data_IF_227482018518
#
_entry.id   IF_227482018518
#
_cell.length_a   1.000
_cell.length_b   1.000
_cell.length_c   1.000
_cell.angle_alpha   90.00
_cell.angle_beta   90.00
_cell.angle_gamma   90.00
#
_symmetry.space_group_name_H-M   'P 1'
#
loop_
_entity.id
_entity.type
_entity.pdbx_description
1 polymer ?
#
# COMPACT_ATOMS: atom_id res chain seq x y z
N UNK A 1 -5.17 22.64 19.65
CA UNK A 1 -6.25 21.32 18.81
C UNK A 1 -7.50 21.60 18.81
N UNK A 2 -8.29 21.77 17.79
CA UNK A 2 -9.56 22.12 17.05
C UNK A 2 -10.64 20.94 18.20
N UNK A 3 -10.92 21.67 19.57
CA UNK A 3 -12.06 20.37 20.07
C UNK A 3 -13.22 20.16 19.58
N UNK A 4 -13.10 20.00 18.00
CA UNK A 4 -14.82 20.37 17.41
C UNK A 4 -14.61 19.04 17.18
N UNK A 5 -16.39 18.37 17.63
CA UNK A 5 -17.27 17.30 16.77
C UNK A 5 -17.07 16.97 15.17
N UNK A 6 -16.21 15.90 14.79
CA UNK A 6 -16.57 15.49 13.42
C UNK A 6 -17.85 14.54 13.01
N UNK A 7 -18.11 13.89 12.02
CA UNK A 7 -19.06 13.18 11.63
C UNK A 7 -18.76 13.39 10.08
N UNK A 8 -19.00 11.88 9.83
CA UNK A 8 -18.90 11.45 8.47
C UNK A 8 -20.06 9.79 8.31
N UNK A 9 -20.35 9.64 7.03
CA UNK A 9 -20.88 8.24 6.68
C UNK A 9 -19.85 7.22 6.48
N UNK A 10 -19.48 6.40 7.05
CA UNK A 10 -18.03 5.58 7.35
C UNK A 10 -17.94 4.13 6.39
N UNK A 11 -19.57 4.00 5.91
CA UNK A 11 -19.46 2.89 4.67
C UNK A 11 -19.83 3.54 3.60
N UNK A 12 -19.73 2.67 2.38
CA UNK A 12 -19.91 2.88 1.00
C UNK A 12 -21.43 3.62 0.74
N UNK A 13 -21.10 4.54 -0.30
CA UNK A 13 -22.23 5.54 -0.57
C UNK A 13 -23.32 5.00 -1.42
N UNK A 14 -23.79 3.69 -1.73
CA UNK A 14 -24.31 2.36 -2.20
C UNK A 14 -25.63 2.40 -1.57
N UNK A 15 -26.90 1.81 -2.11
CA UNK A 15 -27.76 1.08 -1.26
C UNK A 15 -27.78 -0.21 -0.72
N UNK A 16 -27.30 -0.61 0.09
CA UNK A 16 -27.08 -1.50 1.18
C UNK A 16 -27.88 -1.97 2.44
N UNK A 17 -27.79 -3.32 3.06
CA UNK A 17 -28.53 -3.27 4.52
C UNK A 17 -28.09 -2.72 5.64
N UNK A 18 -27.10 -2.17 5.73
CA UNK A 18 -26.92 -1.27 6.87
C UNK A 18 -25.74 -0.14 6.51
N UNK A 19 -26.09 1.04 7.05
CA UNK A 19 -25.23 2.06 6.51
C UNK A 19 -24.68 2.83 8.06
N UNK A 20 -23.69 3.33 8.23
CA UNK A 20 -22.87 3.61 9.34
C UNK A 20 -22.20 5.52 9.17
N UNK A 21 -22.73 6.06 10.13
CA UNK A 21 -22.88 7.18 10.36
C UNK A 21 -21.96 7.30 12.05
N UNK A 22 -20.58 7.97 11.42
CA UNK A 22 -19.05 7.78 13.01
C UNK A 22 -19.66 9.46 13.05
N UNK A 23 -19.10 9.61 14.64
CA UNK A 23 -19.50 11.02 14.83
C UNK A 23 -18.21 10.64 16.36
N UNK A 24 -17.21 11.55 16.25
CA UNK A 24 -16.01 12.02 17.57
C UNK A 24 -15.77 13.19 17.59
N UNK A 25 -15.47 13.43 18.96
CA UNK A 25 -15.40 14.65 19.73
C UNK A 25 -15.66 14.67 21.03
N UNK A 26 -15.69 15.74 21.43
CA UNK A 26 -15.89 16.43 22.82
C UNK A 26 -17.34 16.14 23.19
N UNK A 27 -18.16 16.87 22.12
CA UNK A 27 -19.77 16.93 22.03
C UNK A 27 -20.76 15.77 21.30
N UNK A 28 -20.01 14.87 21.25
CA UNK A 28 -20.42 13.55 20.73
C UNK A 28 -21.28 12.68 21.18
N UNK A 29 -21.23 13.41 22.69
CA UNK A 29 -22.65 12.36 23.57
C UNK A 29 -23.46 13.63 23.76
N UNK A 30 -23.45 14.60 23.67
CA UNK A 30 -24.22 15.76 23.80
C UNK A 30 -25.06 15.99 22.29
N UNK A 31 -24.45 15.54 21.66
CA UNK A 31 -25.15 15.69 19.99
C UNK A 31 -25.88 14.28 19.71
N UNK A 32 -25.63 13.01 20.51
CA UNK A 32 -26.13 11.96 20.45
C UNK A 32 -27.51 11.88 21.04
N UNK A 33 -27.04 12.26 22.47
CA UNK A 33 -28.52 12.75 23.55
C UNK A 33 -29.57 13.54 22.68
N UNK A 34 -29.44 14.06 22.12
CA UNK A 34 -30.45 15.73 21.72
C UNK A 34 -31.52 14.68 20.39
N UNK A 35 -30.27 13.73 19.78
CA UNK A 35 -31.26 13.12 18.48
C UNK A 35 -31.46 11.72 18.30
N UNK A 36 -31.09 11.30 19.63
CA UNK A 36 -31.78 9.60 19.79
C UNK A 36 -32.71 9.22 20.63
N UNK A 37 -33.62 8.83 20.72
CA UNK A 37 -34.92 8.47 21.79
C UNK A 37 -34.54 6.94 21.47
N UNK A 38 -34.71 6.33 22.58
CA UNK A 38 -35.19 4.77 22.93
C UNK A 38 -36.17 4.52 22.80
N UNK A 39 -36.31 3.16 22.75
CA UNK A 39 -38.22 2.94 22.57
C UNK A 39 -38.73 2.98 23.56
N UNK A 40 -38.67 3.52 25.04
CA UNK A 40 -39.12 4.10 26.33
C UNK A 40 -39.00 5.22 26.73
N UNK A 41 -38.75 6.36 25.64
CA UNK A 41 -37.93 7.44 25.55
C UNK A 41 -36.88 7.90 26.75
N UNK A 42 -36.42 7.57 27.99
CA UNK A 42 -35.90 7.35 28.98
C UNK A 42 -34.52 7.33 29.05
N UNK A 43 -34.01 6.66 27.59
CA UNK A 43 -32.35 6.76 28.01
C UNK A 43 -31.68 7.60 27.17
N UNK A 44 -30.41 7.97 28.10
CA UNK A 44 -29.44 8.96 28.08
C UNK A 44 -28.46 7.88 27.26
N UNK A 45 -27.91 7.75 25.98
CA UNK A 45 -26.65 7.36 25.76
C UNK A 45 -25.37 7.90 26.38
N UNK A 46 -25.32 9.17 27.00
CA UNK A 46 -24.44 9.77 27.45
C UNK A 46 -24.29 9.18 28.85
N UNK A 47 -24.92 8.47 29.46
CA UNK A 47 -24.91 7.56 31.23
C UNK A 47 -25.11 6.07 30.76
N UNK A 48 -24.78 5.94 29.56
CA UNK A 48 -24.49 4.34 29.31
C UNK A 48 -23.05 3.89 29.69
N UNK A 49 -22.95 2.55 29.57
CA UNK A 49 -21.64 2.39 30.16
C UNK A 49 -20.35 2.15 28.61
N UNK A 50 -19.51 2.18 28.11
CA UNK A 50 -18.74 2.00 27.03
C UNK A 50 -18.77 0.98 27.05
N UNK A 51 -18.49 0.67 25.29
CA UNK A 51 -18.72 -0.50 24.34
C UNK A 51 -20.18 -1.25 24.63
N UNK A 52 -20.98 0.02 24.17
CA UNK A 52 -22.71 -0.99 24.75
C UNK A 52 -23.34 -0.52 23.14
N UNK A 53 -24.57 -1.04 23.11
CA UNK A 53 -25.15 -1.13 21.32
C UNK A 53 -26.63 -0.54 22.18
N UNK A 54 -26.96 0.06 21.88
CA UNK A 54 -28.31 1.18 22.20
C UNK A 54 -29.76 0.82 20.99
N UNK A 55 -30.29 0.05 20.54
CA UNK A 55 -31.70 -0.05 19.93
C UNK A 55 -32.76 1.55 19.94
N UNK A 56 -32.98 2.08 18.76
CA UNK A 56 -33.84 3.34 19.16
C UNK A 56 -33.92 4.14 17.88
N UNK A 57 -34.58 5.26 17.77
CA UNK A 57 -34.61 6.13 16.72
C UNK A 57 -33.71 7.31 16.25
N UNK A 58 -33.75 7.87 15.67
CA UNK A 58 -32.70 9.12 15.10
C UNK A 58 -33.80 10.15 14.71
N UNK A 59 -34.65 11.64 15.75
CA UNK A 59 -34.96 12.31 15.31
C UNK A 59 -34.11 13.60 15.05
N UNK A 60 -35.30 13.93 13.57
CA UNK A 60 -34.98 15.65 13.74
C UNK A 60 -36.19 16.43 13.66
N UNK A 61 -35.75 17.22 14.96
CA UNK A 61 -36.47 17.81 15.37
C UNK A 61 -38.11 16.67 16.53
N UNK A 62 -39.16 16.69 15.65
CA UNK A 62 -40.04 15.78 16.22
C UNK A 62 -40.34 14.87 15.04
N UNK A 63 -39.78 14.77 14.05
CA UNK A 63 -39.83 13.70 12.52
C UNK A 63 -38.64 12.43 12.74
N UNK A 64 -39.34 11.33 13.16
CA UNK A 64 -38.35 10.01 12.87
C UNK A 64 -37.72 10.11 11.60
N UNK A 65 -36.86 10.51 11.95
CA UNK A 65 -35.65 9.71 10.39
C UNK A 65 -35.37 7.89 10.37
N UNK A 66 -35.13 7.72 11.17
CA UNK A 66 -35.00 6.20 11.12
C UNK A 66 -34.76 5.29 12.81
N UNK A 67 -35.31 4.09 12.02
CA UNK A 67 -34.98 3.26 13.73
C UNK A 67 -32.86 2.64 13.49
N UNK A 68 -32.52 2.82 14.19
CA UNK A 68 -31.24 2.55 14.51
C UNK A 68 -30.73 1.83 15.59
N UNK A 69 -29.63 1.00 15.89
CA UNK A 69 -28.72 0.61 16.90
C UNK A 69 -27.68 1.70 16.70
N UNK A 70 -26.91 2.08 18.15
CA UNK A 70 -26.16 3.65 18.54
C UNK A 70 -25.17 2.34 19.16
N UNK A 71 -24.09 2.52 18.69
CA UNK A 71 -22.59 2.09 19.15
C UNK A 71 -22.14 2.79 20.28
N UNK A 72 -21.48 2.71 21.37
CA UNK A 72 -20.71 3.87 22.48
C UNK A 72 -19.76 3.58 22.67
N UNK A 73 -18.84 4.60 21.98
CA UNK A 73 -17.15 4.31 22.49
C UNK A 73 -16.71 5.62 23.49
N UNK A 74 -16.48 5.12 24.54
CA UNK A 74 -15.91 6.55 25.43
C UNK A 74 -14.09 6.74 25.68
N UNK A 75 -13.70 7.54 25.64
CA UNK A 75 -12.49 8.06 25.89
C UNK A 75 -11.76 7.20 26.59
N UNK A 76 -10.53 7.04 27.05
CA UNK A 76 -9.88 6.60 26.02
C UNK A 76 -10.08 5.67 24.80
N UNK A 77 -10.90 4.47 25.32
CA UNK A 77 -11.33 3.60 24.44
C UNK A 77 -11.79 3.84 23.19
N UNK A 78 -11.22 4.08 22.54
CA UNK A 78 -12.24 3.87 20.99
C UNK A 78 -11.01 4.62 19.69
N UNK A 79 -11.76 3.90 18.78
CA UNK A 79 -10.61 4.57 17.72
C UNK A 79 -9.95 5.64 17.43
N UNK A 80 -10.29 6.84 17.59
CA UNK A 80 -9.97 8.09 18.03
C UNK A 80 -9.26 8.19 19.18
N UNK A 81 -9.52 8.06 20.01
CA UNK A 81 -9.27 7.83 21.60
C UNK A 81 -9.71 9.07 22.28
N UNK A 82 -11.24 9.59 21.72
CA UNK A 82 -12.13 11.05 21.80
C UNK A 82 -13.36 9.79 22.02
N UNK A 83 -14.08 10.84 22.88
CA UNK A 83 -15.90 9.95 22.83
C UNK A 83 -15.84 9.82 21.25
N UNK A 84 -16.87 8.38 20.96
CA UNK A 84 -17.46 7.89 19.73
C UNK A 84 -18.18 7.05 19.91
N UNK A 85 -19.67 7.90 18.73
CA UNK A 85 -20.92 7.17 18.63
C UNK A 85 -20.56 6.58 16.94
N UNK A 86 -21.46 5.34 16.81
CA UNK A 86 -21.23 4.81 15.53
C UNK A 86 -23.04 4.78 15.60
N UNK A 87 -23.68 5.42 14.38
CA UNK A 87 -25.52 5.31 14.27
C UNK A 87 -25.34 3.96 13.37
N UNK A 88 -25.91 2.60 13.28
CA UNK A 88 -26.16 2.03 12.67
C UNK A 88 -27.96 2.08 11.85
N UNK A 89 -28.02 2.55 10.57
CA UNK A 89 -28.87 2.78 10.13
C UNK A 89 -29.19 1.90 8.66
N UNK A 90 -30.44 1.99 8.36
CA UNK A 90 -30.67 1.35 6.49
C UNK A 90 -30.05 2.16 5.74
N UNK A 91 -29.56 1.36 5.04
CA UNK A 91 -28.19 1.32 4.37
C UNK A 91 -28.70 2.16 3.13
N UNK A 92 -30.08 2.88 2.89
CA UNK A 92 -30.27 3.74 2.24
C UNK A 92 -29.32 5.16 1.83
N UNK A 93 -29.34 5.65 0.66
CA UNK A 93 -28.09 7.15 0.44
C UNK A 93 -28.60 7.99 1.31
N UNK A 94 -29.87 8.04 0.64
CA UNK A 94 -31.13 9.01 1.34
C UNK A 94 -31.37 9.25 2.72
N UNK A 95 -31.48 8.05 3.61
CA UNK A 95 -31.44 7.65 5.03
C UNK A 95 -30.27 8.59 5.51
N UNK A 96 -28.90 7.84 4.60
CA UNK A 96 -27.67 7.90 5.73
C UNK A 96 -27.54 9.70 5.60
N UNK A 97 -27.68 10.54 4.61
CA UNK A 97 -27.48 11.55 4.21
C UNK A 97 -28.19 12.16 5.51
N UNK A 98 -29.55 11.98 5.50
CA UNK A 98 -30.94 12.67 6.50
C UNK A 98 -30.06 12.92 7.87
N UNK A 99 -30.03 11.76 8.29
CA UNK A 99 -28.88 11.37 9.87
C UNK A 99 -28.17 12.08 9.81
N UNK A 100 -26.64 12.28 8.89
CA UNK A 100 -25.56 13.05 8.84
C UNK A 100 -26.22 14.50 9.24
N UNK A 101 -26.79 15.14 8.00
CA UNK A 101 -27.46 16.10 7.91
C UNK A 101 -28.12 16.76 9.20
N UNK A 102 -28.72 16.00 10.33
CA UNK A 102 -29.25 15.86 11.06
C UNK A 102 -27.94 15.84 12.69
N UNK A 103 -27.30 15.33 12.41
CA UNK A 103 -25.62 15.59 13.34
C UNK A 103 -25.33 16.50 13.07
N UNK A 104 -24.95 16.70 11.79
CA UNK A 104 -24.52 18.37 11.31
C UNK A 104 -25.18 19.42 12.28
N UNK A 105 -26.51 19.71 12.07
CA UNK A 105 -27.43 20.75 12.71
C UNK A 105 -27.36 20.51 13.86
N UNK A 106 -26.85 19.41 15.04
CA UNK A 106 -26.78 19.14 15.91
C UNK A 106 -25.24 19.81 16.60
N UNK A 107 -24.53 19.81 16.30
CA UNK A 107 -23.28 20.91 16.38
C UNK A 107 -22.12 20.16 16.03
N UNK A 108 -21.80 18.72 15.26
CA UNK A 108 -21.67 18.51 14.60
C UNK A 108 -20.68 18.98 13.35
N UNK A 109 -19.03 18.94 12.86
CA UNK A 109 -19.09 19.74 11.53
C UNK A 109 -18.90 17.98 10.41
N UNK A 110 -19.07 18.10 9.28
CA UNK A 110 -18.64 17.03 8.29
C UNK A 110 -17.25 16.82 8.87
N UNK A 111 -16.62 15.42 8.62
CA UNK A 111 -15.29 15.38 9.25
C UNK A 111 -14.46 15.64 7.53
N UNK A 112 -13.13 15.87 7.17
CA UNK A 112 -11.80 15.95 6.22
C UNK A 112 -11.76 14.44 5.89
N UNK A 113 -11.25 14.22 4.74
CA UNK A 113 -10.48 12.70 4.28
C UNK A 113 -9.93 12.40 5.39
N UNK A 114 -9.61 10.84 5.88
CA UNK A 114 -8.75 10.27 6.61
C UNK A 114 -9.01 10.94 8.53
N UNK A 115 -9.58 11.78 8.78
CA UNK A 115 -9.44 12.75 9.74
C UNK A 115 -10.06 11.93 11.03
N UNK A 116 -10.34 10.64 11.08
CA UNK A 116 -10.31 9.68 12.44
C UNK A 116 -9.29 9.77 12.62
N UNK A 117 -8.74 8.94 11.34
CA UNK A 117 -7.87 8.37 11.51
C UNK A 117 -6.15 9.27 11.85
N UNK A 118 -6.72 10.45 11.22
CA UNK A 118 -5.47 11.60 11.88
C UNK A 118 -5.69 11.90 13.37
N UNK A 119 -7.02 12.18 13.83
CA UNK A 119 -7.12 11.86 15.38
C UNK A 119 -6.60 11.03 15.95
N UNK A 120 -6.80 9.57 15.66
CA UNK A 120 -6.22 8.31 16.07
C UNK A 120 -4.73 8.47 16.26
N UNK A 121 -3.91 9.12 15.42
CA UNK A 121 -2.46 9.11 15.27
C UNK A 121 -1.90 10.29 16.12
N UNK A 122 -2.67 11.64 16.08
CA UNK A 122 -2.54 12.87 16.99
C UNK A 122 -2.73 12.60 18.58
N UNK A 123 -3.14 11.36 18.82
CA UNK A 123 -4.12 11.15 19.97
C UNK A 123 -3.39 10.42 20.36
N UNK A 124 -2.07 9.65 20.06
CA UNK A 124 -1.08 8.81 20.05
C UNK A 124 -1.47 7.42 20.00
N UNK A 125 -2.53 6.97 19.58
CA UNK A 125 -3.50 5.64 19.67
C UNK A 125 -2.64 4.67 18.56
N UNK A 126 -2.15 5.33 17.55
CA UNK A 126 -1.34 4.86 16.22
C UNK A 126 -0.25 5.51 16.16
N UNK A 127 0.79 5.63 15.42
CA UNK A 127 1.77 5.63 14.33
C UNK A 127 1.45 6.36 13.27
N UNK A 128 2.61 6.99 12.57
CA UNK A 128 2.45 7.43 10.99
C UNK A 128 2.47 5.68 10.36
N UNK A 129 3.32 5.15 10.59
CA UNK A 129 3.65 4.10 9.58
C UNK A 129 2.12 3.12 9.71
N UNK A 130 1.44 2.99 11.09
CA UNK A 130 0.30 2.02 11.41
C UNK A 130 -0.68 3.34 10.68
N UNK A 131 -0.67 4.27 10.61
CA UNK A 131 -2.08 4.78 10.03
C UNK A 131 -2.03 4.94 8.50
N UNK A 132 -0.89 4.86 7.60
CA UNK A 132 -0.54 4.21 6.43
C UNK A 132 -0.92 3.39 5.85
N UNK A 133 -0.87 1.93 6.92
CA UNK A 133 -1.62 0.81 6.83
C UNK A 133 -2.61 0.53 6.28
N UNK A 134 -3.56 1.51 7.79
CA UNK A 134 -5.08 1.67 7.51
C UNK A 134 -5.23 1.57 6.24
N UNK A 135 -5.20 2.37 4.86
CA UNK A 135 -5.43 2.29 3.63
C UNK A 135 -5.02 1.05 3.13
N UNK A 136 -4.07 0.85 3.30
CA UNK A 136 -3.41 -0.24 2.65
C UNK A 136 -4.34 -2.02 3.02
N UNK A 137 -4.75 -1.94 4.13
CA UNK A 137 -5.38 -2.66 4.49
C UNK A 137 -6.78 -2.70 3.71
N UNK A 138 -7.27 -1.76 3.45
CA UNK A 138 -8.76 -1.15 2.62
C UNK A 138 -8.48 -1.65 1.08
N UNK A 139 -7.47 -1.22 0.53
CA UNK A 139 -7.16 -1.16 -0.68
C UNK A 139 -6.00 -2.53 -1.25
N UNK A 140 -6.10 -3.42 0.07
CA UNK A 140 -5.60 -4.97 -0.15
C UNK A 140 -6.25 -5.61 -1.72
N UNK A 141 -5.50 -6.43 -2.37
CA UNK A 141 -6.30 -6.89 -3.76
C UNK A 141 -5.80 -8.22 -3.86
N UNK A 142 -5.08 -8.74 -2.59
CA UNK A 142 -4.71 -10.27 -2.22
C UNK A 142 -4.10 -10.65 -1.14
N UNK A 143 -4.04 -11.23 -0.80
CA UNK A 143 -3.73 -12.01 0.96
C UNK A 143 -2.46 -11.93 1.53
N UNK A 144 -1.52 -11.42 0.27
CA UNK A 144 0.05 -11.24 0.71
C UNK A 144 -0.17 -9.28 1.03
N UNK A 145 -1.04 -8.80 0.37
CA UNK A 145 -0.95 -7.41 0.44
C UNK A 145 -1.77 -7.25 1.99
N UNK A 146 -2.75 -7.79 2.13
CA UNK A 146 -3.67 -7.88 3.40
C UNK A 146 -2.85 -8.56 4.44
N UNK A 147 -1.97 -9.42 4.10
CA UNK A 147 -1.20 -10.15 5.36
C UNK A 147 0.18 -9.00 6.03
N UNK A 148 0.37 -8.50 4.66
CA UNK A 148 1.78 -7.48 5.23
C UNK A 148 1.06 -6.42 5.57
N UNK A 149 0.18 -5.58 4.77
CA UNK A 149 -0.49 -4.35 5.89
C UNK A 149 -1.10 -4.61 7.18
N UNK A 150 -1.69 -5.82 7.64
CA UNK A 150 -2.04 -5.88 8.62
C UNK A 150 -0.89 -5.99 9.56
N UNK A 151 0.26 -6.23 9.17
CA UNK A 151 1.74 -6.91 9.81
C UNK A 151 1.92 -5.76 10.10
N UNK A 152 2.03 -4.43 9.84
CA UNK A 152 2.27 -3.02 9.65
C UNK A 152 1.57 -2.46 10.50
N UNK A 153 0.04 -2.45 10.34
CA UNK A 153 -0.99 -1.63 11.20
C UNK A 153 -0.56 -2.22 12.73
N UNK A 154 -0.34 -3.45 13.12
CA UNK A 154 0.02 -4.19 14.42
C UNK A 154 1.52 -3.84 14.82
N UNK A 155 2.27 -2.18 14.10
CA UNK A 155 3.80 -2.30 14.15
C UNK A 155 4.56 -2.48 13.94
N UNK A 156 4.90 -3.76 13.58
CA UNK A 156 6.25 -4.70 13.18
C UNK A 156 7.50 -3.17 12.75
N UNK A 157 7.22 -2.62 11.59
CA UNK A 157 8.29 -1.67 11.65
C UNK A 157 8.30 -0.63 12.64
N UNK A 158 7.05 -0.04 13.41
CA UNK A 158 7.65 1.01 14.60
C UNK A 158 8.57 0.13 15.61
N UNK A 159 8.03 -1.35 15.63
CA UNK A 159 9.25 -1.81 16.55
C UNK A 159 10.97 -1.30 16.07
N UNK A 160 11.12 -1.68 14.66
CA UNK A 160 12.53 -1.88 14.29
C UNK A 160 12.68 -0.56 14.39
N UNK A 161 12.31 0.48 13.93
CA UNK A 161 12.46 1.65 13.73
C UNK A 161 12.83 1.95 14.92
N UNK A 162 12.06 2.11 15.74
CA UNK A 162 12.30 2.53 17.61
C UNK A 162 14.22 1.90 17.92
N UNK A 163 13.85 0.65 17.64
CA UNK A 163 15.43 -0.38 17.96
C UNK A 163 16.46 0.05 17.39
N UNK A 164 16.60 0.78 16.03
CA UNK A 164 17.45 1.60 15.65
C UNK A 164 17.66 2.34 16.22
N UNK A 165 16.34 3.29 16.38
CA UNK A 165 16.73 5.26 17.04
C UNK A 165 17.08 4.98 19.03
N UNK A 166 16.66 3.66 19.22
CA UNK A 166 17.48 3.65 20.82
C UNK A 166 18.77 3.75 21.17
N UNK A 167 19.55 2.84 19.61
CA UNK A 167 21.13 2.67 19.74
C UNK A 167 21.27 3.48 19.35
N UNK A 168 20.67 4.24 18.22
CA UNK A 168 21.99 5.73 17.98
C UNK A 168 21.79 6.86 19.31
N UNK A 169 20.30 6.78 19.75
CA UNK A 169 20.29 7.76 20.76
C UNK A 169 21.24 7.66 22.14
N UNK A 170 21.44 6.26 22.38
CA UNK A 170 22.21 5.76 23.59
C UNK A 170 24.04 6.07 23.17
N UNK A 171 24.34 5.86 21.70
CA UNK A 171 25.58 6.37 21.72
C UNK A 171 25.78 7.71 21.05
N UNK A 172 24.55 8.88 20.63
CA UNK A 172 24.78 10.16 21.02
C UNK A 172 24.64 10.58 22.23
N UNK A 173 24.35 10.39 23.14
CA UNK A 173 23.82 10.33 24.54
C UNK A 173 25.73 10.21 25.40
N UNK A 174 26.49 9.19 25.02
CA UNK A 174 27.89 8.79 25.31
C UNK A 174 28.00 9.62 24.74
N UNK A 175 28.30 10.05 23.88
CA UNK A 175 29.83 11.09 23.18
C UNK A 175 29.30 12.34 23.85
N UNK A 176 27.98 13.02 23.63
CA UNK A 176 27.68 14.09 24.74
C UNK A 176 28.29 14.03 25.99
N UNK A 177 27.94 12.82 26.63
CA UNK A 177 27.97 12.88 28.40
C UNK A 177 30.01 12.94 28.23
N UNK A 178 30.36 12.26 27.31
CA UNK A 178 32.12 11.88 27.22
C UNK A 178 32.99 13.41 26.93
N UNK A 179 32.18 14.32 25.94
CA UNK A 179 32.79 15.52 25.63
C UNK A 179 32.17 16.72 27.04
N UNK A 180 31.11 16.92 27.75
CA UNK A 180 31.11 17.30 28.94
C UNK A 180 32.04 16.87 30.01
N UNK A 181 32.16 16.04 30.11
CA UNK A 181 33.02 15.55 31.38
C UNK A 181 33.92 14.61 30.71
N UNK A 182 35.17 15.08 30.17
CA UNK A 182 36.36 14.13 29.85
C UNK A 182 36.83 14.16 30.84
N UNK A 183 36.82 14.04 31.52
CA UNK A 183 38.06 13.90 33.53
C UNK A 183 37.23 12.69 33.68
N UNK A 184 35.84 11.87 33.62
CA UNK A 184 35.37 10.76 33.68
C UNK A 184 34.60 9.71 32.93
N UNK A 185 34.42 10.51 31.83
CA UNK A 185 34.39 9.69 30.56
C UNK A 185 35.38 9.63 29.88
N UNK A 186 36.19 8.58 29.01
CA UNK A 186 37.21 8.38 28.21
C UNK A 186 36.57 7.82 26.93
N UNK A 187 36.71 8.61 25.81
CA UNK A 187 36.39 7.81 24.42
C UNK A 187 37.87 7.16 23.84
N UNK A 188 38.42 6.52 24.79
CA UNK A 188 39.40 5.86 24.27
C UNK A 188 39.56 4.53 23.84
N UNK A 189 39.42 4.25 22.44
CA UNK A 189 38.77 3.05 21.27
C UNK A 189 37.74 3.00 21.09
N UNK A 190 37.18 3.85 21.22
CA UNK A 190 35.65 4.32 20.86
C UNK A 190 35.19 4.82 19.56
N UNK A 191 36.06 4.99 18.57
CA UNK A 191 35.74 5.16 17.73
C UNK A 191 35.41 3.72 16.87
N UNK A 192 36.52 2.74 17.10
CA UNK A 192 36.84 1.28 16.74
C UNK A 192 35.01 0.28 17.37
N UNK A 193 34.45 0.88 18.50
CA UNK A 193 33.37 0.40 19.18
C UNK A 193 32.33 1.12 18.24
N UNK A 194 32.01 2.45 18.16
CA UNK A 194 31.08 2.84 17.64
C UNK A 194 31.15 2.65 15.63
N UNK A 195 32.21 2.58 15.28
CA UNK A 195 32.08 1.46 13.94
C UNK A 195 31.31 0.41 13.39
N UNK A 196 31.60 -0.67 14.79
CA UNK A 196 31.20 -1.81 14.42
C UNK A 196 29.31 -1.45 14.51
N UNK A 197 29.27 -0.48 15.49
CA UNK A 197 27.14 -0.54 16.46
C UNK A 197 27.08 0.05 14.59
N UNK A 198 27.70 1.76 14.14
CA UNK A 198 26.77 1.67 13.34
C UNK A 198 26.97 0.96 11.66
N UNK A 199 28.08 0.14 11.41
CA UNK A 199 28.06 -1.08 10.75
C UNK A 199 26.50 -1.65 10.87
N UNK A 200 26.38 -2.10 11.75
CA UNK A 200 25.09 -2.98 12.32
C UNK A 200 24.00 -2.44 12.03
N UNK A 201 24.16 -0.69 12.24
CA UNK A 201 22.59 0.20 11.81
C UNK A 201 22.56 0.25 10.24
N UNK A 202 23.24 0.67 9.83
CA UNK A 202 23.68 0.29 8.37
C UNK A 202 23.21 -1.23 7.85
N UNK A 203 23.41 -2.18 7.80
CA UNK A 203 22.74 -3.24 8.14
C UNK A 203 21.03 -3.83 8.14
N UNK A 204 20.79 -3.30 9.52
CA UNK A 204 19.19 -3.40 9.57
C UNK A 204 19.01 -2.61 8.73
N UNK A 205 18.90 -1.25 8.55
CA UNK A 205 18.20 0.13 7.80
C UNK A 205 18.42 -0.90 6.07
N UNK A 206 19.59 -1.10 5.60
CA UNK A 206 19.63 -2.01 4.47
C UNK A 206 19.11 -3.23 4.03
N UNK A 207 18.56 -3.65 4.81
CA UNK A 207 17.95 -5.10 5.14
C UNK A 207 16.29 -4.60 4.91
N UNK A 208 15.65 -3.88 5.82
CA UNK A 208 14.58 -3.43 5.72
C UNK A 208 14.28 -2.18 4.28
N UNK A 209 15.26 -1.19 3.42
CA UNK A 209 15.39 -1.40 2.28
C UNK A 209 15.08 -2.42 1.44
N UNK A 210 16.00 -3.58 1.34
CA UNK A 210 15.51 -4.57 0.22
C UNK A 210 14.07 -5.02 0.43
N UNK A 211 13.40 -5.03 1.59
CA UNK A 211 12.29 -5.41 1.39
C UNK A 211 11.22 -4.54 0.41
N UNK A 212 11.43 -3.22 0.05
CA UNK A 212 10.47 -2.40 -0.54
C UNK A 212 10.47 -2.75 -1.77
N UNK A 213 11.21 -3.25 -3.01
CA UNK A 213 11.07 -3.69 -4.88
C UNK A 213 9.81 -4.71 -4.46
N UNK A 214 9.75 -6.08 -3.19
CA UNK A 214 9.40 -6.80 -3.19
C UNK A 214 7.69 -6.42 -2.84
N UNK A 215 7.90 -5.66 -1.44
CA UNK A 215 6.91 -5.04 -0.88
C UNK A 215 5.66 -4.84 -2.07
N UNK A 216 6.42 -3.14 -2.62
CA UNK A 216 5.97 -2.96 -3.54
C UNK A 216 4.59 -3.73 -4.75
N UNK A 217 5.50 -4.76 -5.16
CA UNK A 217 4.79 -5.32 -5.89
C UNK A 217 3.78 -6.17 -5.57
N UNK A 218 4.15 -6.56 -4.18
CA UNK A 218 2.69 -7.69 -3.44
C UNK A 218 1.93 -6.86 -3.58
N UNK A 219 1.95 -5.40 -3.35
CA UNK A 219 1.01 -4.47 -3.15
C UNK A 219 0.20 -3.74 -4.31
N UNK A 220 0.87 -3.36 -5.08
CA UNK A 220 0.58 -3.14 -5.95
C UNK A 220 0.06 -3.80 -7.48
N UNK A 221 0.89 -5.08 -7.65
CA UNK A 221 1.00 -5.86 -8.24
C UNK A 221 2.46 -5.56 -9.53
N UNK A 222 2.20 -6.59 -10.45
CA UNK A 222 2.93 -6.37 -11.24
C UNK A 222 2.65 -5.28 -12.76
N UNK A 223 2.94 -4.82 -13.06
CA UNK A 223 2.66 -3.38 -14.21
C UNK A 223 2.86 -4.62 -15.74
N UNK A 224 2.22 -5.16 -16.59
CA UNK A 224 2.58 -6.20 -16.61
C UNK A 224 1.86 -5.63 -18.57
N UNK A 225 2.52 -6.08 -19.73
CA UNK A 225 2.21 -5.66 -21.16
C UNK A 225 2.38 -6.76 -21.51
N UNK A 226 1.12 -7.42 -22.22
CA UNK A 226 1.26 -8.28 -23.45
C UNK A 226 1.99 -7.99 -24.60
N UNK A 227 3.07 -8.37 -25.49
CA UNK A 227 3.38 -7.77 -26.84
C UNK A 227 3.54 -8.79 -27.53
N UNK A 228 3.34 -8.77 -29.51
CA UNK A 228 3.41 -9.69 -29.66
C UNK A 228 2.44 -9.49 -31.35
N UNK A 229 3.12 -9.98 -32.20
CA UNK A 229 1.89 -9.75 -33.76
C UNK A 229 0.67 -10.46 -33.13
N UNK A 230 -0.23 -9.52 -34.43
CA UNK A 230 -1.61 -9.79 -34.56
C UNK A 230 -1.55 -11.17 -35.06
N UNK A 231 -2.61 -11.81 -34.12
CA UNK A 231 -2.93 -13.46 -34.42
C UNK A 231 -2.04 -14.43 -33.73
N UNK A 232 -0.93 -13.72 -32.84
CA UNK A 232 0.23 -14.54 -31.99
C UNK A 232 -0.70 -15.29 -30.99
N UNK A 233 -1.97 -14.92 -30.89
CA UNK A 233 -2.88 -15.62 -29.66
C UNK A 233 -2.49 -14.69 -27.80
N UNK A 234 -2.14 -13.26 -28.12
CA UNK A 234 -2.32 -12.39 -27.01
C UNK A 234 -3.74 -12.46 -26.36
N UNK A 235 -4.87 -12.57 -27.08
CA UNK A 235 -6.49 -12.23 -26.77
C UNK A 235 -6.57 -14.21 -26.17
N UNK A 236 -6.48 -15.03 -26.71
CA UNK A 236 -6.25 -16.14 -26.16
C UNK A 236 -5.66 -16.09 -24.83
N UNK A 237 -4.69 -15.73 -24.71
CA UNK A 237 -3.48 -15.68 -23.75
C UNK A 237 -4.57 -14.93 -22.36
N UNK A 238 -5.22 -13.60 -22.80
CA UNK A 238 -5.41 -12.97 -21.81
C UNK A 238 -6.74 -13.19 -21.44
N UNK A 239 -8.13 -14.44 -21.88
CA UNK A 239 -8.86 -14.80 -21.69
C UNK A 239 -8.73 -15.78 -20.35
N UNK A 240 -7.49 -16.75 -21.00
CA UNK A 240 -7.11 -17.98 -20.14
C UNK A 240 -7.11 -17.41 -18.96
N UNK A 241 -6.08 -16.31 -18.48
CA UNK A 241 -5.30 -15.68 -17.13
C UNK A 241 -6.40 -14.93 -16.57
N UNK A 242 -7.89 -14.49 -17.30
CA UNK A 242 -8.41 -13.89 -16.84
C UNK A 242 -9.85 -15.04 -16.57
N UNK A 243 -9.66 -16.28 -16.74
CA UNK A 243 -10.55 -17.19 -16.66
C UNK A 243 -10.12 -17.82 -15.63
N UNK A 244 -9.07 -17.75 -15.03
CA UNK A 244 -8.33 -18.84 -13.72
C UNK A 244 -9.15 -18.69 -12.15
N UNK A 245 -9.17 -17.27 -11.76
CA UNK A 245 -9.40 -16.61 -10.90
C UNK A 245 -10.15 -15.33 -11.48
N UNK A 246 -11.56 -15.11 -11.30
CA UNK A 246 -11.83 -13.52 -11.11
C UNK A 246 -11.79 -12.95 -10.01
N UNK A 247 -10.73 -11.96 -10.02
CA UNK A 247 -10.55 -11.05 -9.35
C UNK A 247 -12.24 -10.11 -8.74
N UNK A 248 -12.51 -9.82 -7.76
CA UNK A 248 -13.65 -9.04 -7.57
C UNK A 248 -13.52 -7.60 -7.99
N UNK A 249 -14.22 -7.53 -9.21
CA UNK A 249 -13.95 -5.97 -9.63
C UNK A 249 -15.13 -5.42 -9.13
N UNK A 250 -14.55 -4.84 -8.00
CA UNK A 250 -15.34 -3.68 -7.55
C UNK A 250 -15.73 -2.53 -8.55
N UNK A 251 -16.20 -2.37 -9.17
CA UNK A 251 -16.78 -1.04 -9.91
C UNK A 251 -16.23 -0.12 -8.59
N UNK A 252 -15.41 0.90 -8.45
CA UNK A 252 -15.61 1.89 -8.02
C UNK A 252 -16.06 2.75 -8.82
N UNK A 253 -17.28 3.53 -8.59
CA UNK A 253 -17.87 4.36 -9.44
C UNK A 253 -17.36 5.71 -9.19
N UNK A 254 -16.15 6.35 -10.06
CA UNK A 254 -15.44 7.42 -9.79
C UNK A 254 -14.13 7.80 -10.29
N UNK A 255 -13.37 7.18 -10.82
CA UNK A 255 -12.05 7.06 -11.73
C UNK A 255 -12.33 6.95 -13.08
N UNK A 256 -12.15 8.34 -13.05
CA UNK A 256 -12.61 8.80 -14.97
C UNK A 256 -11.20 8.17 -15.52
N UNK A 257 -11.62 7.31 -16.48
CA UNK A 257 -10.86 7.99 -18.33
C UNK A 257 -9.57 7.90 -18.15
N UNK A 258 -9.12 6.78 -18.23
CA UNK A 258 -7.79 6.47 -19.20
C UNK A 258 -7.40 4.58 -18.35
N UNK A 259 -6.89 4.43 -19.92
CA UNK A 259 -6.55 2.98 -19.82
C UNK A 259 -7.18 1.64 -19.08
N UNK A 260 -7.82 0.93 -20.06
CA UNK A 260 -8.51 -0.62 -19.45
C UNK A 260 -7.24 -1.44 -18.74
N UNK A 261 -7.34 -1.23 -17.78
CA UNK A 261 -6.54 -2.26 -17.07
C UNK A 261 -7.14 -3.31 -16.55
N UNK A 262 -6.93 -4.95 -16.52
CA UNK A 262 -7.46 -5.70 -16.25
C UNK A 262 -6.71 -6.17 -15.30
N UNK A 263 -7.02 -6.49 -13.82
CA UNK A 263 -6.36 -7.08 -13.34
C UNK A 263 -6.49 -8.66 -13.22
N UNK A 264 -5.27 -9.61 -12.88
CA UNK A 264 -5.53 -10.82 -13.16
C UNK A 264 -4.73 -11.24 -11.89
N UNK A 265 -5.32 -12.43 -10.79
CA UNK A 265 -4.60 -13.14 -10.15
C UNK A 265 -4.35 -14.05 -10.62
N UNK A 266 -2.88 -14.63 -10.25
CA UNK A 266 -2.14 -15.59 -10.37
C UNK A 266 -1.46 -16.46 -9.02
N UNK A 267 -2.26 -16.86 -8.46
CA UNK A 267 -2.26 -17.81 -7.29
C UNK A 267 -1.83 -16.68 -6.32
N UNK A 268 -2.23 -15.28 -5.92
CA UNK A 268 -1.90 -14.71 -4.91
C UNK A 268 -1.21 -13.24 -5.42
N UNK A 269 -0.59 -13.67 -6.54
CA UNK A 269 0.03 -12.41 -7.40
C UNK A 269 -1.05 -11.39 -8.26
N UNK A 270 -0.97 -10.53 -8.09
CA UNK A 270 -1.94 -9.75 -9.16
C UNK A 270 -1.17 -8.97 -10.07
N UNK A 271 -1.31 -9.39 -11.42
CA UNK A 271 -1.10 -8.37 -12.88
C UNK A 271 -2.00 -7.45 -13.19
N UNK A 272 -1.34 -6.39 -12.91
CA UNK A 272 -2.45 -5.34 -13.69
C UNK A 272 -1.70 -5.17 -15.60
N UNK A 273 -2.72 -5.68 -16.09
CA UNK A 273 -2.18 -5.82 -17.43
C UNK A 273 -3.03 -4.74 -18.11
N UNK A 274 -1.63 -4.16 -18.24
CA UNK A 274 -2.19 -2.71 -19.83
C UNK A 274 -2.72 -3.07 -20.85
N UNK A 275 -3.69 -2.19 -21.51
CA UNK A 275 -3.71 -1.82 -22.81
C UNK A 275 -4.59 -3.31 -23.31
N UNK A 276 -5.83 -3.53 -22.62
CA UNK A 276 -6.28 -4.64 -22.99
C UNK A 276 -7.20 -4.22 -23.92
N UNK A 277 -7.89 -3.08 -24.67
CA UNK A 277 -8.55 -2.39 -25.49
C UNK A 277 -7.60 -2.74 -26.94
N UNK A 278 -6.49 -2.89 -26.98
CA UNK A 278 -5.66 -3.26 -28.28
C UNK A 278 -5.33 -4.84 -28.33
N UNK A 279 -5.73 -5.44 -27.16
CA UNK A 279 -5.47 -6.93 -27.38
C UNK A 279 -6.84 -7.38 -27.50
N UNK A 280 -8.02 -6.65 -27.47
CA UNK A 280 -9.60 -6.87 -27.92
C UNK A 280 -10.05 -7.31 -29.00
N UNK A 281 -9.48 -5.64 -29.71
CA UNK A 281 -9.92 -5.39 -31.06
C UNK A 281 -9.39 -5.86 -31.89
N UNK A 282 -9.59 -6.78 -32.99
CA UNK A 282 -9.12 -7.94 -33.90
C UNK A 282 -9.77 -7.26 -35.25
N UNK A 283 -9.78 -6.09 -35.52
CA UNK A 283 -9.92 -5.05 -36.80
C UNK A 283 -8.93 -4.33 -37.57
N UNK A 284 -8.15 -5.01 -38.47
CA UNK A 284 -7.53 -4.15 -39.12
C UNK A 284 -7.68 -3.17 -39.09
N UNK A 285 -6.08 -2.39 -38.29
CA UNK A 285 -5.11 -1.63 -39.35
C UNK A 285 -4.07 -1.30 -38.66
N UNK A 286 -2.95 -1.89 -39.04
CA UNK A 286 -1.40 -1.03 -38.97
C UNK A 286 -0.05 -2.06 -38.52
N UNK A 287 0.45 -2.71 -39.08
CA UNK A 287 1.39 -3.64 -38.39
C UNK A 287 2.69 -2.60 -37.93
N UNK A 288 3.03 -1.61 -37.93
CA UNK A 288 3.78 -0.24 -37.57
C UNK A 288 3.19 0.09 -36.28
N UNK A 289 2.16 0.25 -35.92
CA UNK A 289 1.77 0.61 -34.93
C UNK A 289 1.66 -0.63 -33.42
N UNK A 290 2.50 -1.86 -33.60
CA UNK A 290 2.64 -2.34 -32.19
C UNK A 290 3.82 -2.49 -32.11
N UNK A 291 4.54 -2.12 -32.70
CA UNK A 291 6.23 -1.73 -32.55
C UNK A 291 6.50 -0.53 -31.55
N UNK A 292 5.49 0.78 -32.05
CA UNK A 292 5.64 1.75 -31.50
C UNK A 292 5.27 1.77 -29.93
N UNK A 293 4.02 0.80 -30.32
CA UNK A 293 3.01 0.97 -28.50
C UNK A 293 3.69 -0.31 -27.62
N UNK A 294 4.50 -1.64 -28.42
CA UNK A 294 5.32 -1.81 -27.58
C UNK A 294 6.51 -0.96 -26.78
N UNK A 295 7.09 -0.21 -27.33
CA UNK A 295 7.83 0.54 -26.89
C UNK A 295 7.69 1.48 -25.89
N UNK A 296 6.27 2.16 -26.38
CA UNK A 296 6.01 3.00 -24.90
C UNK A 296 5.21 2.34 -23.57
N UNK A 297 4.66 1.09 -23.86
CA UNK A 297 4.25 0.40 -22.60
C UNK A 297 5.66 -0.35 -22.28
N UNK A 298 6.01 -1.05 -22.95
CA UNK A 298 7.57 -1.64 -22.26
C UNK A 298 8.33 -0.89 -21.39
N UNK A 299 8.41 1.07 -21.45
CA UNK A 299 8.92 1.75 -20.64
C UNK A 299 8.69 1.77 -19.46
N UNK A 300 7.14 1.43 -19.05
CA UNK A 300 6.92 1.51 -17.45
C UNK A 300 6.07 0.45 -16.86
N UNK A 301 6.48 -0.94 -18.17
CA UNK A 301 5.86 -2.19 -17.02
C UNK A 301 7.21 -3.52 -16.27
N UNK A 302 6.88 -3.16 -14.97
CA UNK A 302 7.60 -4.29 -14.51
C UNK A 302 7.98 -5.83 -15.21
N UNK A 303 6.58 -6.44 -15.93
CA UNK A 303 6.73 -7.37 -17.15
C UNK A 303 6.25 -7.13 -18.24
N UNK A 304 7.58 -7.46 -19.47
CA UNK A 304 6.43 -7.53 -20.19
C UNK A 304 6.56 -9.35 -20.86
N UNK A 305 5.09 -10.10 -21.56
CA UNK A 305 4.77 -11.05 -21.96
C UNK A 305 4.86 -10.86 -23.30
N UNK A 306 6.33 -11.34 -24.15
CA UNK A 306 6.28 -11.48 -25.40
C UNK A 306 5.51 -12.78 -26.19
N UNK A 307 4.64 -13.00 -27.16
CA UNK A 307 3.85 -13.91 -27.37
C UNK A 307 4.09 -13.79 -29.17
N UNK A 308 4.61 -15.33 -29.54
CA UNK A 308 5.30 -15.26 -30.77
C UNK A 308 4.76 -16.07 -31.36
N UNK A 309 4.27 -16.40 -32.71
CA UNK A 309 3.31 -17.65 -33.39
C UNK A 309 4.51 -18.71 -33.46
N UNK A 310 4.71 -19.88 -32.58
CA UNK A 310 5.48 -20.91 -33.14
C UNK A 310 5.04 -21.51 -34.56
N UNK A 311 3.90 -21.54 -35.27
CA UNK A 311 3.89 -21.98 -36.74
C UNK A 311 4.29 -20.90 -37.60
N UNK A 312 4.70 -19.69 -37.63
CA UNK A 312 5.35 -18.72 -38.08
C UNK A 312 6.43 -18.69 -38.49
N UNK A 313 7.15 -18.47 -39.64
CA UNK A 313 8.58 -17.81 -39.40
C UNK A 313 8.71 -16.60 -38.97
N UNK A 314 9.94 -16.25 -37.80
CA UNK A 314 10.24 -15.17 -37.52
C UNK A 314 10.77 -13.54 -38.04
N UNK A 315 10.11 -12.54 -38.78
CA UNK A 315 10.42 -11.85 -39.41
C UNK A 315 11.18 -10.18 -38.50
N UNK A 316 11.39 -9.82 -39.32
CA UNK A 316 12.04 -8.04 -38.80
C UNK A 316 11.32 -7.27 -37.72
N UNK A 317 10.25 -7.40 -37.62
CA UNK A 317 9.46 -7.13 -36.66
C UNK A 317 9.80 -7.51 -35.44
N UNK A 318 10.01 -9.33 -34.87
CA UNK A 318 10.27 -9.99 -34.26
C UNK A 318 11.84 -9.67 -33.87
N UNK A 319 12.77 -9.12 -34.84
CA UNK A 319 13.58 -9.10 -34.38
C UNK A 319 13.82 -7.74 -33.30
N UNK A 320 13.49 -6.52 -33.85
CA UNK A 320 13.04 -5.44 -33.28
C UNK A 320 12.25 -5.40 -31.98
N UNK A 321 11.61 -6.15 -31.66
CA UNK A 321 10.87 -6.12 -30.12
C UNK A 321 11.94 -7.21 -29.55
N UNK A 322 12.78 -8.33 -30.22
CA UNK A 322 13.77 -8.91 -29.01
C UNK A 322 14.63 -7.92 -28.97
N UNK A 323 15.28 -6.98 -29.28
CA UNK A 323 16.14 -5.62 -29.52
C UNK A 323 15.79 -4.93 -28.10
N UNK A 324 14.08 -4.57 -28.03
CA UNK A 324 13.79 -3.96 -27.41
C UNK A 324 14.00 -4.51 -25.62
N UNK A 325 14.02 -5.75 -26.09
CA UNK A 325 13.21 -6.81 -24.74
C UNK A 325 15.12 -7.02 -23.62
N UNK A 326 15.87 -6.22 -24.37
CA UNK A 326 17.27 -6.99 -23.95
C UNK A 326 17.54 -6.38 -22.39
N UNK A 327 16.78 -4.94 -22.38
CA UNK A 327 17.18 -4.36 -21.16
C UNK A 327 15.88 -4.55 -20.05
N UNK A 328 14.81 -5.28 -20.23
CA UNK A 328 13.93 -5.66 -19.62
C UNK A 328 13.89 -6.72 -19.16
N UNK A 329 12.89 -7.04 -17.69
CA UNK A 329 12.28 -8.25 -17.31
C UNK A 329 11.16 -8.59 -18.51
N UNK A 330 11.61 -9.66 -19.47
CA UNK A 330 10.81 -10.21 -19.90
C UNK A 330 10.68 -11.54 -19.78
N UNK A 331 9.23 -12.52 -20.31
CA UNK A 331 9.30 -14.09 -21.16
C UNK A 331 8.65 -13.56 -22.08
N UNK A 332 9.72 -14.83 -23.36
CA UNK A 332 8.93 -14.85 -24.39
C UNK A 332 7.82 -15.89 -24.60
N UNK A 333 7.00 -16.08 -24.91
CA UNK A 333 6.21 -17.42 -25.19
C UNK A 333 5.84 -18.05 -26.66
N UNK A 334 7.10 -19.15 -27.16
CA UNK A 334 6.17 -19.54 -27.93
C UNK A 334 4.76 -20.20 -28.09
N UNK A 335 3.84 -19.37 -28.74
CA UNK A 335 2.31 -20.09 -28.56
C UNK A 335 2.15 -20.83 -29.70
N UNK A 336 0.99 -21.49 -29.64
CA UNK A 336 0.61 -22.66 -30.58
C UNK A 336 1.36 -24.18 -31.21
N UNK A 337 2.17 -24.07 -29.69
CA UNK A 337 2.64 -25.09 -29.47
C UNK A 337 2.16 -26.85 -29.67
N UNK A 338 0.52 -26.58 -30.22
CA UNK A 338 -0.54 -27.76 -30.74
C UNK A 338 0.00 -27.95 -32.36
N UNK A 339 0.43 -26.66 -32.66
CA UNK A 339 0.69 -26.85 -34.31
C UNK A 339 2.49 -27.31 -34.42
N UNK A 340 2.34 -27.63 -35.93
CA UNK A 340 3.78 -27.56 -36.38
C UNK A 340 4.54 -26.28 -36.19
N UNK A 341 5.71 -26.52 -35.13
CA UNK A 341 6.90 -25.81 -35.11
C UNK A 341 7.68 -25.56 -35.90
N UNK A 342 7.72 -23.79 -36.78
CA UNK A 342 8.91 -23.38 -37.34
C UNK A 342 10.07 -22.58 -36.30
N UNK A 343 9.41 -22.25 -35.84
CA UNK A 343 10.25 -21.20 -34.75
C UNK A 343 10.39 -22.06 -33.51
N UNK A 344 11.53 -22.88 -32.93
CA UNK A 344 12.52 -23.38 -31.70
C UNK A 344 12.93 -22.24 -30.58
N UNK A 345 12.96 -23.09 -29.30
CA UNK A 345 13.33 -22.34 -28.23
C UNK A 345 14.53 -21.29 -28.88
N UNK A 346 15.81 -23.18 -29.59
CA UNK A 346 17.07 -22.83 -29.86
C UNK A 346 17.51 -21.46 -30.48
N UNK A 347 16.43 -21.27 -31.76
CA UNK A 347 16.21 -20.27 -32.30
C UNK A 347 16.63 -18.69 -31.83
N UNK A 348 15.44 -18.76 -30.85
CA UNK A 348 15.19 -17.55 -30.34
C UNK A 348 16.55 -17.04 -29.35
N UNK A 349 16.66 -18.56 -28.77
CA UNK A 349 17.91 -18.41 -27.47
C UNK A 349 18.70 -17.85 -28.17
N UNK A 350 19.24 -18.12 -29.10
CA UNK A 350 20.42 -17.32 -30.05
C UNK A 350 20.36 -15.68 -30.38
N UNK A 351 18.96 -15.11 -30.11
CA UNK A 351 18.88 -13.87 -30.55
C UNK A 351 19.03 -13.14 -28.96
N UNK A 352 18.04 -13.51 -27.74
CA UNK A 352 18.04 -13.24 -26.82
C UNK A 352 18.64 -14.02 -25.36
N UNK A 353 18.75 -13.61 -24.48
CA UNK A 353 18.75 -14.36 -23.00
C UNK A 353 17.66 -14.12 -22.25
N UNK A 354 16.54 -14.71 -22.38
CA UNK A 354 15.20 -14.47 -21.53
C UNK A 354 15.15 -16.05 -21.66
N UNK A 355 13.97 -16.14 -20.58
CA UNK A 355 13.42 -17.24 -20.19
C UNK A 355 11.93 -17.49 -21.47
N UNK A 356 12.30 -18.37 -22.06
CA UNK A 356 11.05 -19.03 -23.18
C UNK A 356 10.56 -20.03 -22.93
N UNK A 357 9.32 -19.74 -22.33
CA UNK A 357 8.36 -21.00 -22.47
C UNK A 357 7.01 -21.31 -23.78
N UNK A 358 7.27 -22.84 -23.97
CA UNK A 358 6.61 -23.15 -25.15
C UNK A 358 5.05 -23.51 -24.12
N UNK A 359 4.13 -22.86 -24.97
CA UNK A 359 2.35 -22.86 -24.36
C UNK A 359 1.83 -23.01 -25.88
N UNK A 360 0.39 -23.59 -25.37
CA UNK A 360 -0.74 -23.64 -26.61
C UNK A 360 -1.67 -23.05 -25.65
N UNK A 361 -2.31 -21.80 -26.10
CA UNK A 361 -3.03 -20.71 -25.34
C UNK A 361 -5.01 -21.70 -25.51
N UNK A 362 -4.69 -22.68 -26.90
CA UNK A 362 -5.99 -23.28 -27.26
C UNK A 362 -6.24 -24.42 -25.95
N UNK A 363 -5.24 -25.47 -26.34
CA UNK A 363 -5.10 -26.41 -25.37
C UNK A 363 -4.91 -26.16 -23.74
N UNK A 364 -4.76 -25.04 -23.55
CA UNK A 364 -4.02 -24.61 -21.92
C UNK A 364 -2.60 -25.56 -21.37
N UNK A 365 -1.70 -25.87 -22.07
CA UNK A 365 -0.24 -26.37 -22.01
C UNK A 365 0.45 -24.91 -21.90
N UNK A 366 1.36 -24.97 -20.79
CA UNK A 366 2.58 -23.98 -20.26
C UNK A 366 2.02 -23.24 -19.56
N UNK A 367 0.95 -23.12 -19.01
CA UNK A 367 0.11 -21.63 -18.04
C UNK A 367 1.03 -21.77 -16.68
N UNK A 368 0.62 -23.55 -16.27
CA UNK A 368 1.52 -23.33 -14.76
C UNK A 368 3.04 -23.02 -14.83
N UNK A 369 3.79 -23.35 -15.97
CA UNK A 369 5.30 -23.17 -16.17
C UNK A 369 5.21 -21.73 -16.27
N UNK A 370 4.70 -21.14 -16.38
CA UNK A 370 4.79 -19.28 -16.85
C UNK A 370 4.04 -18.55 -15.43
N UNK A 371 3.54 -19.13 -14.69
CA UNK A 371 3.04 -18.89 -13.40
C UNK A 371 4.40 -18.73 -12.37
N UNK A 372 4.85 -20.29 -12.61
CA UNK A 372 5.98 -20.49 -11.38
C UNK A 372 7.36 -19.57 -11.78
N UNK A 373 7.14 -19.25 -13.61
CA UNK A 373 8.22 -18.11 -13.22
C UNK A 373 8.42 -16.88 -13.66
N UNK A 374 7.00 -16.26 -13.71
CA UNK A 374 6.83 -15.37 -12.88
C UNK A 374 6.63 -14.59 -11.46
N UNK A 375 6.46 -16.27 -10.66
CA UNK A 375 6.80 -15.94 -9.70
C UNK A 375 8.66 -16.40 -9.18
N UNK A 376 9.43 -17.05 -9.93
CA UNK A 376 10.41 -17.00 -9.88
C UNK A 376 11.21 -15.71 -9.73
N UNK A 377 10.71 -14.60 -10.91
CA UNK A 377 11.38 -13.58 -11.43
C UNK A 377 11.12 -12.59 -10.19
N UNK A 378 9.84 -12.57 -9.73
CA UNK A 378 9.79 -11.55 -9.05
C UNK A 378 10.23 -11.81 -7.42
N UNK A 379 9.75 -12.88 -6.86
CA UNK A 379 10.29 -13.26 -5.64
C UNK A 379 11.34 -14.78 -5.44
N UNK A 380 11.98 -14.27 -6.48
CA UNK A 380 13.20 -15.31 -5.96
C UNK A 380 12.99 -16.76 -5.83
N UNK A 381 12.31 -17.48 -5.79
CA UNK A 381 11.16 -18.57 -5.59
C UNK A 381 11.08 -19.05 -4.21
N UNK A 382 11.40 -18.32 -3.06
CA UNK A 382 11.29 -18.36 -2.08
C UNK A 382 10.15 -17.25 -1.57
N UNK A 383 8.49 -17.32 -1.98
CA UNK A 383 7.51 -16.78 -1.22
C UNK A 383 7.36 -17.35 -0.04
N UNK A 384 8.30 -17.56 0.86
CA UNK A 384 8.27 -18.24 2.41
C UNK A 384 7.86 -16.89 2.53
N UNK A 385 6.70 -17.55 3.31
CA UNK A 385 5.66 -16.59 4.30
C UNK A 385 6.31 -16.03 5.61
N UNK A 386 7.72 -15.59 5.65
CA UNK A 386 8.35 -15.21 6.67
C UNK A 386 7.62 -13.93 6.88
N UNK A 387 7.14 -13.51 8.05
CA UNK A 387 6.11 -12.95 8.76
C UNK A 387 7.53 -11.59 8.41
N UNK A 388 8.47 -11.07 7.63
CA UNK A 388 9.37 -10.16 8.06
C UNK A 388 8.85 -9.41 6.33
N UNK A 389 8.11 -9.45 5.81
CA UNK A 389 8.39 -8.85 4.06
C UNK A 389 7.47 -7.51 4.99
N UNK A 390 8.45 -6.27 4.80
CA UNK A 390 7.34 -4.81 5.03
C UNK A 390 7.30 -4.64 3.72
N UNK A 391 6.19 -4.03 3.97
CA UNK A 391 5.49 -3.18 2.51
C UNK A 391 5.44 -1.38 3.40
N UNK A 392 6.69 -0.79 2.94
CA UNK A 392 7.15 0.46 3.13
C UNK A 392 7.15 1.16 2.34
N UNK A 393 6.42 2.19 2.89
CA UNK A 393 5.80 3.52 0.92
C UNK A 393 7.02 4.45 0.48
N UNK A 394 7.16 4.82 -0.28
CA UNK A 394 7.91 5.66 -1.56
C UNK A 394 8.18 6.75 -0.22
N UNK A 395 7.50 7.48 0.42
CA UNK A 395 8.03 8.35 2.08
C UNK A 395 8.83 7.97 2.83
N UNK A 396 8.68 6.20 3.36
CA UNK A 396 9.37 5.79 4.17
C UNK A 396 10.81 5.17 3.54
N UNK A 397 11.13 4.66 2.32
CA UNK A 397 11.58 4.03 1.54
C UNK A 397 12.74 5.75 1.28
N UNK A 398 12.50 6.59 1.06
CA UNK A 398 12.99 7.94 1.19
C UNK A 398 14.35 8.61 2.26
N UNK A 399 13.14 7.91 3.36
CA UNK A 399 13.97 8.76 4.77
C UNK A 399 14.71 7.73 5.12
N UNK A 400 14.77 5.80 4.83
CA UNK A 400 15.44 5.28 5.11
C UNK A 400 17.04 5.11 4.33
N UNK A 401 16.42 6.06 3.42
CA UNK A 401 17.51 6.38 1.85
C UNK A 401 18.46 7.26 2.95
N UNK A 402 18.02 8.08 3.13
CA UNK A 402 18.72 9.08 3.49
C UNK A 402 19.17 9.11 5.23
N UNK A 403 18.48 8.04 5.57
CA UNK A 403 19.37 7.69 7.08
C UNK A 403 20.42 6.72 6.83
N UNK A 404 20.19 5.74 6.01
CA UNK A 404 21.28 5.27 4.80
C UNK A 404 22.96 6.26 4.87
N UNK A 405 22.45 7.37 4.34
CA UNK A 405 23.26 7.51 3.98
C UNK A 405 24.50 9.07 4.99
N UNK A 406 23.14 9.25 6.30
CA UNK A 406 23.99 9.83 7.04
C UNK A 406 25.06 8.55 7.73
N UNK A 407 24.29 7.95 8.25
CA UNK A 407 25.12 6.39 8.81
C UNK A 407 26.72 6.35 8.04
N UNK A 408 26.49 5.91 6.65
CA UNK A 408 27.65 6.21 6.09
C UNK A 408 28.83 7.15 6.43
N UNK A 409 28.38 8.46 6.27
CA UNK A 409 29.05 9.55 6.71
C UNK A 409 29.70 9.12 7.65
N UNK A 410 28.70 8.77 8.62
CA UNK A 410 29.29 8.88 10.64
C UNK A 410 30.77 7.79 9.64
N UNK A 411 30.27 6.63 9.31
CA UNK A 411 31.83 5.76 8.91
C UNK A 411 32.70 6.20 8.73
N UNK A 412 32.67 6.96 7.51
CA UNK A 412 33.71 7.90 7.22
C UNK A 412 34.41 8.69 7.45
N UNK A 413 33.77 10.00 8.58
CA UNK A 413 34.24 10.67 9.71
C UNK A 413 34.77 9.75 10.48
N UNK A 414 34.41 8.49 10.94
CA UNK A 414 35.34 7.53 12.09
C UNK A 414 37.08 7.58 11.44
N UNK A 415 37.16 6.78 10.02
CA UNK A 415 37.86 6.35 9.24
C UNK A 415 38.76 7.48 8.91
N UNK A 416 38.55 8.85 8.68
CA UNK A 416 38.80 9.74 8.50
C UNK A 416 39.51 10.62 9.80
N UNK A 417 39.37 9.85 11.25
CA UNK A 417 39.68 10.25 12.24
C UNK A 417 39.66 11.59 12.57
N UNK A 418 38.61 12.19 12.35
CA UNK A 418 37.62 13.35 12.75
C UNK A 418 37.18 13.60 14.64
N UNK A 419 37.25 14.64 14.75
CA UNK A 419 36.85 14.59 16.23
C UNK A 419 35.44 13.82 16.31
N UNK A 420 35.47 13.17 17.47
CA UNK A 420 34.26 12.56 18.45
C UNK A 420 32.84 13.66 17.87
N UNK A 421 32.36 15.17 18.08
CA UNK A 421 31.58 16.02 17.82
C UNK A 421 30.99 15.39 16.68
N UNK A 422 31.70 15.35 15.54
CA UNK A 422 31.18 15.08 14.37
C UNK A 422 30.53 13.67 14.20
N UNK A 423 31.05 13.22 15.07
CA UNK A 423 29.76 11.74 15.08
C UNK A 423 28.56 11.73 15.34
N UNK A 424 28.20 12.56 16.32
CA UNK A 424 26.92 12.95 17.30
C UNK A 424 26.01 13.56 16.27
N UNK A 425 26.83 14.84 15.25
CA UNK A 425 25.76 15.23 14.04
C UNK A 425 25.75 14.70 13.19
N UNK A 426 26.49 13.30 12.78
CA UNK A 426 25.49 12.67 11.75
C UNK A 426 24.66 11.25 12.25
N UNK A 427 25.00 11.20 13.50
CA UNK A 427 24.13 10.12 14.12
C UNK A 427 22.78 10.97 14.68
N UNK A 428 22.79 12.13 15.03
CA UNK A 428 21.40 13.23 15.25
C UNK A 428 20.45 12.97 13.83
N UNK A 429 21.68 13.45 12.80
CA UNK A 429 20.72 13.59 11.32
C UNK A 429 19.74 12.37 11.03
N UNK A 430 20.64 11.12 11.30
CA UNK A 430 20.23 9.43 11.06
C UNK A 430 18.89 9.96 12.06
N UNK A 431 18.94 10.08 13.68
CA UNK A 431 17.47 9.89 14.23
C UNK A 431 16.73 10.21 14.04
N UNK A 432 17.01 11.45 13.39
CA UNK A 432 15.68 12.36 12.93
C UNK A 432 15.39 11.95 11.89
N UNK A 433 15.76 11.53 11.01
CA UNK A 433 14.98 11.16 9.76
C UNK A 433 14.42 9.42 9.76
N UNK A 434 14.81 8.96 10.80
CA UNK A 434 14.17 7.76 11.15
C UNK A 434 12.79 8.20 11.81
N UNK A 435 12.66 9.42 12.76
CA UNK A 435 11.42 9.95 13.83
C UNK A 435 10.64 10.27 12.40
N UNK A 436 11.04 11.16 11.41
CA UNK A 436 9.97 11.07 10.35
C UNK A 436 9.33 9.93 10.19
N UNK A 437 9.71 9.00 9.71
CA UNK A 437 9.11 7.46 9.49
C UNK A 437 7.84 7.40 10.20
N UNK A 438 7.97 7.69 11.81
CA UNK A 438 7.14 7.27 12.73
C UNK A 438 6.17 8.44 12.99
N UNK A 439 6.20 9.64 12.52
CA UNK A 439 5.97 10.61 12.66
C UNK A 439 6.17 11.33 13.69
N UNK A 440 7.50 11.13 14.75
CA UNK A 440 7.62 12.06 16.25
C UNK A 440 8.34 13.39 15.29
N UNK A 441 8.50 13.61 14.06
CA UNK A 441 9.27 14.95 13.76
C UNK A 441 8.56 15.46 12.35
N UNK A 442 7.31 15.52 12.36
CA UNK A 442 6.82 15.65 11.29
C UNK A 442 6.24 17.03 10.92
N UNK A 443 6.31 17.80 9.80
CA UNK A 443 5.51 18.81 9.44
C UNK A 443 4.07 18.79 9.60
N UNK A 444 3.06 19.48 10.05
CA UNK A 444 1.46 19.43 9.93
C UNK A 444 1.32 19.20 8.28
N UNK A 445 1.63 20.26 7.42
CA UNK A 445 1.32 19.85 5.84
C UNK A 445 1.91 18.26 5.37
N UNK A 446 2.77 17.50 5.72
CA UNK A 446 3.13 16.80 5.36
C UNK A 446 1.69 15.40 5.79
N UNK A 447 1.38 16.03 6.98
CA UNK A 447 0.37 14.58 7.83
C UNK A 447 -0.74 15.07 6.71
N UNK A 448 -1.02 16.65 6.59
CA UNK A 448 -2.87 16.56 5.84
C UNK A 448 -2.24 16.05 4.27
N UNK A 449 -1.18 16.14 4.20
CA UNK A 449 -0.95 15.74 2.48
C UNK A 449 -1.37 14.25 2.42
N UNK A 450 -0.59 13.26 3.80
CA UNK A 450 -1.00 11.64 3.46
C UNK A 450 -2.51 11.60 4.17
N UNK A 451 -3.11 12.44 4.98
CA UNK A 451 -4.64 12.32 5.35
C UNK A 451 -5.81 12.46 3.69
N UNK A 452 -5.04 13.52 3.20
CA UNK A 452 -6.16 14.07 1.57
C UNK A 452 -6.19 12.59 1.06
N UNK A 453 -5.42 11.40 1.52
CA UNK A 453 -6.06 10.40 0.36
C UNK A 453 -6.75 9.46 1.01
N UNK A 454 -6.84 9.37 2.08
CA UNK A 454 -7.71 8.72 2.35
C UNK A 454 -9.45 8.35 2.16
N UNK A 455 -10.27 7.56 2.67
CA UNK A 455 -11.70 8.07 2.68
C UNK A 455 -12.35 8.51 3.26
N UNK A 456 -13.36 8.93 3.22
CA UNK A 456 -13.84 9.87 3.72
C UNK A 456 -14.78 8.95 5.10
N UNK A 457 -14.70 8.91 6.49
CA UNK A 457 -15.55 8.37 7.51
C UNK A 457 -14.37 7.00 8.05
N UNK A 458 -12.68 7.36 7.93
CA UNK A 458 -12.19 6.75 8.01
C UNK A 458 -10.56 8.15 8.79
#
# INVERSE_FOLDING_TARGET
>A
MNSDTIAAIATAMSPSGIGIIRISGEDTLDIIDRIYRSKDGKKKISKCKSHTIHYGYIYDEDEVVDEVMVLLMKAPNSYTREDTVEIDCHGGVYVMKRILETVIKNGARPAEPGEFTKRAFLNGRIDLTQAESVIDVINAKNDFALKSSLNQLKGSVLVDIKKIREEILHEIAFIESALDDPEHISLDNYPEKLLKIVDNQVYNVDNILKTFDNGRILREGINTVIVGKPNAGKSSLLNILVGQEKAIVTEIAGTTRDVLEEQINLNGITLNVMDTAGIRDTSDVVEKIGVDRAKKYAENADLVIYVIDASTDLDDSDYEIMDLLQDKKAIILLNKSDLEAKVTVDMIQKQIDKKIISISAKERIGIRELENTIKDMFFQGEVTFNDEVYTINVRQKTSLQITLKHLQQVIQTIKDGMPEDFYSIGLMDAYEELGKIIGESVEDDLVDEIFSKFCMGK
#
